data_IF_180967875074
#
_entry.id   IF_180967875074
#
_cell.length_a   1.000
_cell.length_b   1.000
_cell.length_c   1.000
_cell.angle_alpha   90.00
_cell.angle_beta   90.00
_cell.angle_gamma   90.00
#
_symmetry.space_group_name_H-M   'P 1'
#
loop_
_entity.id
_entity.type
_entity.pdbx_description
1 polymer ?
#
# COMPACT_ATOMS: atom_id res chain seq x y z
N UNK A 1 32.27 -10.48 5.53
CA UNK A 1 31.96 -10.40 6.94
C UNK A 1 30.43 -11.11 6.86
N UNK A 2 30.61 -12.78 7.66
CA UNK A 2 29.14 -13.08 7.60
C UNK A 2 28.21 -12.54 8.56
N UNK A 3 27.16 -12.12 8.43
CA UNK A 3 26.40 -11.48 9.64
C UNK A 3 25.23 -12.56 10.27
N UNK A 4 25.11 -12.53 11.13
CA UNK A 4 24.12 -14.00 11.64
C UNK A 4 22.54 -13.57 11.34
N UNK A 5 22.04 -14.66 11.12
CA UNK A 5 20.40 -14.79 10.89
C UNK A 5 20.16 -14.30 11.84
N UNK A 6 18.67 -14.20 11.63
CA UNK A 6 18.01 -13.88 12.89
C UNK A 6 17.21 -15.17 13.94
N UNK A 7 17.22 -16.09 13.03
CA UNK A 7 17.17 -17.15 13.64
C UNK A 7 18.02 -18.12 14.74
N UNK A 8 19.37 -17.57 14.45
CA UNK A 8 20.27 -17.86 14.90
C UNK A 8 20.71 -17.12 16.28
N UNK A 9 20.44 -15.85 16.04
CA UNK A 9 20.69 -14.57 17.32
C UNK A 9 19.42 -15.63 18.51
N UNK A 10 18.35 -15.43 17.74
CA UNK A 10 16.77 -16.00 18.58
C UNK A 10 17.21 -17.08 19.72
N UNK A 11 18.14 -18.45 18.71
CA UNK A 11 18.48 -19.34 19.39
C UNK A 11 19.63 -19.16 20.61
N UNK A 12 20.40 -18.72 20.15
CA UNK A 12 21.53 -18.04 21.25
C UNK A 12 20.99 -17.08 22.04
N UNK A 13 19.63 -16.29 22.21
CA UNK A 13 19.48 -16.02 23.35
C UNK A 13 18.61 -16.79 24.04
N UNK A 14 17.81 -17.53 23.83
CA UNK A 14 17.06 -18.55 24.66
C UNK A 14 17.78 -19.80 25.06
N UNK A 15 18.99 -20.25 24.56
CA UNK A 15 19.48 -20.89 24.87
C UNK A 15 20.26 -21.02 26.59
N UNK A 16 20.81 -19.33 26.61
CA UNK A 16 21.03 -19.10 27.84
C UNK A 16 22.93 -19.59 28.11
N UNK A 17 23.29 -19.83 27.22
CA UNK A 17 25.06 -20.14 27.03
C UNK A 17 25.29 -18.95 26.76
N UNK A 18 26.28 -18.56 27.50
CA UNK A 18 26.91 -17.38 27.33
C UNK A 18 28.10 -18.00 26.42
N UNK A 19 27.86 -17.62 25.48
CA UNK A 19 29.23 -17.34 24.18
C UNK A 19 30.02 -16.70 25.18
N UNK A 20 31.65 -17.30 25.53
CA UNK A 20 32.45 -16.35 25.97
C UNK A 20 32.49 -15.16 25.14
N UNK A 21 32.65 -14.40 25.28
CA UNK A 21 32.69 -13.04 24.60
C UNK A 21 33.74 -12.70 23.74
N UNK A 22 35.18 -13.97 23.81
CA UNK A 22 35.77 -13.44 23.11
C UNK A 22 35.72 -15.05 21.98
N UNK A 23 34.25 -15.17 21.43
CA UNK A 23 33.95 -16.00 20.08
C UNK A 23 33.62 -14.84 18.69
N UNK A 24 32.86 -13.67 19.53
CA UNK A 24 31.84 -12.96 18.52
C UNK A 24 32.97 -11.83 18.06
N UNK A 25 32.66 -11.38 16.50
CA UNK A 25 33.54 -10.57 15.78
C UNK A 25 32.66 -9.00 16.54
N UNK A 26 33.49 -8.26 16.32
CA UNK A 26 32.50 -6.97 16.94
C UNK A 26 30.78 -6.36 16.65
N UNK A 27 30.83 -6.54 14.73
CA UNK A 27 29.70 -6.17 14.43
C UNK A 27 28.58 -7.80 15.05
N UNK A 28 28.92 -9.11 15.13
CA UNK A 28 27.99 -9.40 15.34
C UNK A 28 27.34 -9.44 17.25
N UNK A 29 28.54 -9.14 18.05
CA UNK A 29 27.98 -8.38 19.18
C UNK A 29 27.27 -7.18 19.61
N UNK A 30 27.61 -6.20 18.58
CA UNK A 30 26.84 -5.25 18.71
C UNK A 30 25.17 -5.46 17.80
N UNK A 31 25.16 -6.59 17.21
CA UNK A 31 23.22 -7.39 16.62
C UNK A 31 23.12 -8.24 17.76
N UNK A 32 24.01 -8.72 18.27
CA UNK A 32 23.24 -9.61 19.87
C UNK A 32 23.04 -8.43 20.97
N UNK A 33 23.49 -7.67 21.01
CA UNK A 33 23.56 -6.72 22.17
C UNK A 33 21.98 -5.85 21.88
N UNK A 34 21.79 -5.64 20.75
CA UNK A 34 20.28 -5.04 20.51
C UNK A 34 19.27 -6.00 20.92
N UNK A 35 19.05 -7.23 20.14
CA UNK A 35 18.32 -7.97 20.48
C UNK A 35 18.25 -8.30 22.02
N UNK A 36 19.29 -8.38 22.28
CA UNK A 36 19.29 -8.58 23.82
C UNK A 36 18.59 -7.17 24.70
N UNK A 37 18.75 -5.83 24.62
CA UNK A 37 18.10 -4.72 24.85
C UNK A 37 16.47 -5.09 24.65
N UNK A 38 16.01 -5.31 23.31
CA UNK A 38 14.80 -5.43 22.66
C UNK A 38 14.12 -6.52 23.37
N UNK A 39 14.82 -7.29 24.19
CA UNK A 39 14.35 -8.84 24.93
C UNK A 39 13.68 -7.97 25.99
N UNK A 40 14.79 -7.25 26.68
CA UNK A 40 14.94 -6.89 28.47
C UNK A 40 13.97 -6.15 28.24
N UNK A 41 13.08 -5.39 27.18
CA UNK A 41 11.82 -4.38 27.30
C UNK A 41 10.93 -4.88 26.62
N UNK A 42 10.54 -5.94 26.03
CA UNK A 42 9.58 -7.09 25.98
C UNK A 42 9.01 -7.75 27.10
N UNK A 43 10.49 -8.11 27.77
CA UNK A 43 10.30 -9.38 29.31
C UNK A 43 9.82 -8.41 30.46
N UNK A 44 9.68 -7.02 29.99
CA UNK A 44 8.65 -6.35 31.31
C UNK A 44 7.42 -5.77 30.71
N UNK A 45 6.45 -6.20 31.49
CA UNK A 45 5.03 -5.72 31.48
C UNK A 45 5.22 -4.30 31.37
N UNK A 46 4.31 -3.65 30.27
CA UNK A 46 4.01 -1.98 30.28
C UNK A 46 3.71 -1.22 31.85
N UNK A 47 4.00 -0.46 32.18
CA UNK A 47 3.38 -0.08 33.22
C UNK A 47 2.10 0.84 33.21
N UNK A 48 1.39 0.56 32.15
CA UNK A 48 0.25 1.28 31.63
C UNK A 48 -0.06 0.15 30.93
N UNK A 49 -1.48 -0.42 31.11
CA UNK A 49 -2.40 -1.24 29.64
C UNK A 49 -2.18 -0.45 28.45
N UNK A 50 -2.86 -1.46 27.26
CA UNK A 50 -2.98 -0.53 26.17
C UNK A 50 -4.21 0.74 26.49
N UNK A 51 -4.65 2.05 25.94
CA UNK A 51 -5.25 3.30 26.11
C UNK A 51 -6.66 2.20 25.90
N UNK A 52 -7.77 2.65 26.21
CA UNK A 52 -9.17 2.28 25.38
C UNK A 52 -9.37 2.10 24.32
N UNK A 53 -8.85 3.63 23.27
CA UNK A 53 -9.33 3.33 21.73
C UNK A 53 -8.07 2.50 21.36
N UNK A 54 -7.10 1.71 21.42
CA UNK A 54 -5.96 1.21 21.00
C UNK A 54 -6.31 0.43 19.82
N UNK A 55 -7.63 -0.57 20.11
CA UNK A 55 -8.07 -1.60 19.30
C UNK A 55 -8.82 -0.80 17.99
N UNK A 56 -9.73 0.15 18.07
CA UNK A 56 -10.22 1.75 17.46
C UNK A 56 -9.42 2.16 16.80
N UNK A 57 -8.80 2.33 17.14
CA UNK A 57 -7.12 3.52 16.62
C UNK A 57 -6.43 1.98 15.40
N UNK A 58 -5.97 0.94 15.78
CA UNK A 58 -5.83 0.17 14.58
C UNK A 58 -6.17 -0.29 13.92
N UNK A 59 -7.58 -0.94 14.37
CA UNK A 59 -8.46 -1.13 13.20
C UNK A 59 -8.96 -0.50 12.00
N UNK A 60 -9.05 0.69 12.95
CA UNK A 60 -9.19 2.24 11.71
C UNK A 60 -8.26 2.27 10.83
N UNK A 61 -7.08 2.30 11.37
CA UNK A 61 -5.51 2.46 10.25
C UNK A 61 -5.77 1.32 9.24
N UNK A 62 -6.16 0.07 9.54
CA UNK A 62 -5.78 -1.20 9.04
C UNK A 62 -6.91 -1.32 7.93
N UNK A 63 -8.29 -0.56 8.34
CA UNK A 63 -9.57 -0.71 7.14
C UNK A 63 -9.42 0.46 5.74
N UNK A 64 -8.46 1.56 6.41
CA UNK A 64 -8.30 2.72 5.83
C UNK A 64 -7.05 2.34 4.65
N UNK A 65 -6.39 1.77 5.49
CA UNK A 65 -5.28 1.40 4.53
C UNK A 65 -5.66 0.10 3.20
N UNK A 66 -6.88 -1.05 3.77
CA UNK A 66 -7.25 -1.60 2.91
C UNK A 66 -8.45 -1.30 1.80
N UNK A 67 -8.89 -0.20 2.58
CA UNK A 67 -9.79 0.35 1.46
C UNK A 67 -9.52 1.05 0.41
N UNK A 68 -7.40 2.00 0.69
CA UNK A 68 -6.81 3.03 -0.33
C UNK A 68 -6.55 1.74 -1.12
N UNK A 69 -6.18 0.20 -1.13
CA UNK A 69 -5.65 -0.43 -2.26
C UNK A 69 -7.11 -0.90 -3.13
N UNK A 70 -8.30 -1.19 -2.17
CA UNK A 70 -9.59 -1.30 -3.66
C UNK A 70 -9.51 0.13 -4.37
N UNK A 71 -10.29 1.13 -3.60
CA UNK A 71 -10.61 2.11 -4.20
C UNK A 71 -9.84 2.82 -5.59
N UNK A 72 -8.29 3.04 -5.57
CA UNK A 72 -7.34 3.18 -6.36
C UNK A 72 -7.52 1.67 -7.47
N UNK A 73 -7.92 0.87 -7.21
CA UNK A 73 -7.41 -0.29 -8.39
C UNK A 73 -9.18 -0.94 -9.06
N UNK A 74 -10.44 0.03 -8.15
CA UNK A 74 -11.53 0.39 -8.62
C UNK A 74 -11.28 1.59 -9.99
N UNK A 75 -11.42 2.31 -9.83
CA UNK A 75 -10.81 3.49 -10.73
C UNK A 75 -9.98 3.62 -11.75
N UNK A 76 -8.94 2.77 -11.24
CA UNK A 76 -8.08 2.27 -12.63
C UNK A 76 -8.76 1.36 -13.21
N UNK A 77 -9.43 0.42 -12.76
CA UNK A 77 -10.23 -0.86 -13.50
C UNK A 77 -11.29 0.00 -14.52
N UNK A 78 -12.64 1.11 -13.76
CA UNK A 78 -13.34 1.89 -14.16
C UNK A 78 -12.60 3.00 -15.87
N UNK A 79 -11.96 3.32 -15.39
CA UNK A 79 -11.03 4.34 -16.57
C UNK A 79 -10.55 3.13 -17.69
N UNK A 80 -9.85 1.88 -17.32
CA UNK A 80 -9.77 1.22 -18.69
C UNK A 80 -10.83 0.71 -18.88
N UNK A 81 -11.86 0.04 -17.87
CA UNK A 81 -13.30 -0.29 -18.69
C UNK A 81 -13.97 0.60 -19.79
N UNK A 82 -13.89 1.99 -19.39
CA UNK A 82 -14.22 3.00 -19.83
C UNK A 82 -13.76 2.75 -21.40
N UNK A 83 -12.03 3.09 -21.40
CA UNK A 83 -11.33 3.16 -22.56
C UNK A 83 -11.72 1.89 -23.38
N UNK A 84 -11.62 0.13 -22.95
CA UNK A 84 -12.20 -0.90 -23.34
C UNK A 84 -13.44 -1.18 -24.32
N UNK A 85 -14.15 -0.47 -23.32
CA UNK A 85 -15.90 -0.11 -24.01
C UNK A 85 -15.61 0.78 -25.31
N UNK A 86 -15.33 1.78 -25.32
CA UNK A 86 -15.48 2.65 -26.88
C UNK A 86 -14.39 2.44 -27.65
N UNK A 87 -13.44 1.38 -27.36
CA UNK A 87 -12.62 0.81 -28.51
C UNK A 87 -13.57 -0.23 -28.97
N UNK A 88 -14.15 -1.27 -28.05
CA UNK A 88 -15.31 -2.06 -28.91
C UNK A 88 -16.16 -1.76 -29.55
N UNK A 89 -16.62 -0.45 -29.02
CA UNK A 89 -18.12 -0.12 -29.70
C UNK A 89 -16.89 0.50 -31.35
N UNK A 90 -16.42 1.35 -31.16
CA UNK A 90 -15.67 1.92 -32.64
C UNK A 90 -15.31 0.29 -33.25
N UNK A 91 -14.60 -0.41 -32.82
CA UNK A 91 -14.41 -1.79 -33.94
C UNK A 91 -15.00 -2.00 -34.16
N UNK A 92 -16.76 -2.63 -33.34
CA UNK A 92 -17.35 -3.28 -34.30
C UNK A 92 -18.46 -2.45 -35.05
N UNK A 93 -18.39 -1.43 -34.85
CA UNK A 93 -19.17 0.19 -35.99
C UNK A 93 -18.41 0.14 -37.19
N UNK A 94 -16.85 -0.20 -36.92
CA UNK A 94 -15.86 -0.03 -38.25
C UNK A 94 -16.00 -1.55 -39.00
N UNK A 95 -16.23 -2.74 -38.54
CA UNK A 95 -16.57 -3.61 -39.26
C UNK A 95 -17.79 -3.72 -40.08
N UNK A 96 -18.58 -3.05 -39.43
CA UNK A 96 -19.90 -2.90 -40.46
C UNK A 96 -19.93 -2.30 -41.20
N UNK A 97 -19.67 -0.74 -41.00
CA UNK A 97 -19.71 0.66 -41.89
C UNK A 97 -18.31 1.28 -41.19
N UNK A 98 -17.42 1.51 -42.00
CA UNK A 98 -16.15 2.36 -41.91
C UNK A 98 -16.96 3.93 -41.81
N UNK A 99 -17.93 4.17 -42.39
CA UNK A 99 -18.45 6.03 -41.82
C UNK A 99 -19.14 5.56 -41.16
N UNK A 100 -19.68 4.49 -40.43
CA UNK A 100 -20.59 4.61 -39.27
C UNK A 100 -18.99 5.06 -38.06
N UNK A 101 -18.23 4.28 -38.42
CA UNK A 101 -17.31 3.88 -37.21
C UNK A 101 -16.48 5.43 -37.26
N UNK A 102 -16.18 6.08 -38.32
CA UNK A 102 -15.61 7.13 -38.60
C UNK A 102 -16.76 8.37 -37.94
N UNK A 103 -17.97 8.74 -38.23
CA UNK A 103 -19.00 9.09 -37.26
C UNK A 103 -19.05 9.34 -36.10
N UNK A 104 -19.08 8.07 -34.93
CA UNK A 104 -19.02 7.77 -33.86
C UNK A 104 -17.81 8.63 -33.53
N UNK A 105 -16.23 8.37 -34.11
CA UNK A 105 -15.18 9.49 -33.47
C UNK A 105 -15.57 10.86 -33.68
N UNK A 106 -15.91 10.96 -34.51
CA UNK A 106 -15.99 12.52 -34.64
C UNK A 106 -16.93 13.55 -33.77
N UNK A 107 -18.51 12.30 -33.56
CA UNK A 107 -19.18 12.81 -32.04
C UNK A 107 -18.56 12.35 -31.08
N UNK A 108 -17.70 11.18 -30.57
CA UNK A 108 -16.96 11.37 -29.66
C UNK A 108 -16.18 12.66 -29.32
N UNK A 109 -15.38 13.09 -30.32
CA UNK A 109 -14.52 14.70 -30.12
C UNK A 109 -15.64 15.74 -29.88
N UNK A 110 -16.86 15.90 -30.22
CA UNK A 110 -18.00 17.08 -29.65
C UNK A 110 -17.81 17.22 -28.33
N UNK A 111 -17.87 15.31 -28.12
CA UNK A 111 -17.98 15.46 -26.36
C UNK A 111 -17.00 15.38 -25.62
N UNK A 112 -15.94 15.73 -25.83
CA UNK A 112 -14.05 15.36 -25.40
C UNK A 112 -14.11 15.93 -24.10
N UNK A 113 -15.00 17.55 -23.78
CA UNK A 113 -15.06 18.01 -22.62
C UNK A 113 -15.81 17.25 -21.74
N UNK A 114 -16.79 16.74 -21.79
CA UNK A 114 -17.65 15.20 -21.10
C UNK A 114 -16.64 14.18 -20.38
N UNK A 115 -15.58 13.69 -21.62
CA UNK A 115 -14.80 12.96 -21.30
C UNK A 115 -13.60 13.44 -20.54
N UNK A 116 -13.03 14.40 -20.78
CA UNK A 116 -11.87 14.95 -20.01
C UNK A 116 -12.66 15.05 -18.42
N UNK A 117 -13.94 16.06 -18.18
CA UNK A 117 -14.39 15.71 -17.12
C UNK A 117 -14.39 14.75 -16.40
N UNK A 118 -15.47 13.78 -16.83
CA UNK A 118 -15.37 12.25 -16.05
C UNK A 118 -14.30 11.96 -15.77
N UNK A 119 -13.18 11.91 -16.41
CA UNK A 119 -11.75 12.11 -16.40
C UNK A 119 -11.07 11.98 -14.80
N UNK A 120 -11.11 13.97 -15.03
CA UNK A 120 -10.82 14.69 -14.01
C UNK A 120 -11.75 14.22 -13.10
N UNK A 121 -12.94 13.58 -13.30
CA UNK A 121 -13.44 13.52 -11.61
C UNK A 121 -13.17 12.20 -10.95
N UNK A 122 -13.08 11.15 -11.74
CA UNK A 122 -11.60 10.02 -11.05
C UNK A 122 -10.54 10.35 -11.18
N UNK A 123 -9.58 11.15 -12.01
CA UNK A 123 -8.52 11.72 -11.01
C UNK A 123 -8.92 12.33 -9.56
N UNK A 124 -9.34 13.26 -9.76
CA UNK A 124 -10.08 13.56 -8.53
C UNK A 124 -10.32 13.57 -7.49
N UNK A 125 -10.84 12.34 -7.43
CA UNK A 125 -11.32 11.41 -6.54
C UNK A 125 -10.39 10.68 -5.92
N UNK A 126 -8.78 10.48 -6.69
CA UNK A 126 -8.17 9.83 -6.26
C UNK A 126 -6.82 10.29 -5.38
N UNK A 127 -6.90 12.02 -5.98
CA UNK A 127 -6.21 12.60 -5.27
C UNK A 127 -6.46 13.36 -3.80
N UNK A 128 -7.72 13.23 -4.12
CA UNK A 128 -8.94 13.83 -2.62
C UNK A 128 -8.38 12.51 -1.57
N UNK A 129 -8.50 11.24 -1.79
CA UNK A 129 -8.08 10.85 -0.83
C UNK A 129 -6.75 10.48 -0.98
N UNK A 130 -6.19 10.70 -1.37
CA UNK A 130 -4.44 11.16 -0.74
C UNK A 130 -4.42 12.16 0.08
N UNK A 131 -4.98 13.46 -0.78
CA UNK A 131 -4.84 14.42 0.76
C UNK A 131 -5.04 14.26 1.86
N UNK A 132 -6.79 13.87 1.92
CA UNK A 132 -7.28 13.31 3.19
C UNK A 132 -6.70 12.65 4.31
N UNK A 133 -5.79 11.70 3.68
CA UNK A 133 -5.12 10.84 4.22
C UNK A 133 -3.65 11.53 4.51
N UNK A 134 -3.07 12.30 4.54
CA UNK A 134 -1.62 13.00 4.88
C UNK A 134 -2.31 13.59 6.02
N UNK A 135 -3.04 14.57 5.95
CA UNK A 135 -3.85 15.40 6.52
C UNK A 135 -4.05 14.57 8.30
N UNK A 136 -5.35 13.54 8.54
CA UNK A 136 -5.08 12.53 9.38
C UNK A 136 -3.83 11.89 10.02
N UNK A 137 -2.74 11.56 9.05
CA UNK A 137 -1.55 10.93 9.52
C UNK A 137 -0.80 11.81 10.39
N UNK A 138 -1.26 13.15 10.43
CA UNK A 138 -0.02 14.27 11.35
C UNK A 138 1.31 14.28 11.00
N UNK A 139 1.54 14.50 9.86
CA UNK A 139 3.05 15.31 9.69
C UNK A 139 2.49 16.57 9.39
#
# INVERSE_FOLDING_TARGET
MKKLTDEQIQAMLEIELRAPADTLSAPEDEQVQRYQSLFQKLNREPEQGLPFNFASKVTGRLKIKLKRRSDIRFNLLALLGIGVGLLLVYALLTVVDLTAGNQFLLSMLKFKWLLILGTAVLLGSLMFEQNVVEKNQGI
#
